data_IF_382435189006
#
_entry.id   IF_382435189006
#
_cell.length_a   1.000
_cell.length_b   1.000
_cell.length_c   1.000
_cell.angle_alpha   90.00
_cell.angle_beta   90.00
_cell.angle_gamma   90.00
#
_symmetry.space_group_name_H-M   'P 1'
#
loop_
_entity.id
_entity.type
_entity.pdbx_description
1 polymer ?
#
# COMPACT_ATOMS: atom_id res chain seq x y z
N UNK A 1 12.30 -66.99 -11.45
CA UNK A 1 12.53 -65.51 -11.75
C UNK A 1 12.43 -65.65 -12.88
N UNK A 2 11.05 -64.75 -14.22
CA UNK A 2 10.48 -63.84 -13.35
C UNK A 2 8.71 -64.39 -14.31
N UNK A 3 7.52 -63.32 -13.88
CA UNK A 3 6.05 -63.40 -13.98
C UNK A 3 5.94 -62.34 -14.93
N UNK A 4 4.90 -62.37 -15.52
CA UNK A 4 4.06 -61.74 -16.29
C UNK A 4 4.16 -60.48 -16.30
N UNK A 5 3.55 -59.90 -17.53
CA UNK A 5 1.83 -59.30 -17.90
C UNK A 5 1.91 -58.74 -19.18
N UNK A 6 0.84 -59.07 -20.26
CA UNK A 6 1.21 -58.40 -21.54
C UNK A 6 -0.14 -57.28 -21.17
N UNK A 7 0.09 -56.10 -22.12
CA UNK A 7 -0.77 -54.69 -22.17
C UNK A 7 -1.42 -54.90 -23.21
N UNK A 8 -3.04 -54.90 -23.00
CA UNK A 8 -4.05 -54.99 -23.89
C UNK A 8 -4.37 -53.06 -24.43
N UNK A 9 -4.18 -52.53 -25.37
CA UNK A 9 -4.19 -51.52 -25.77
C UNK A 9 -5.81 -51.67 -26.55
N UNK A 10 -6.96 -50.89 -25.96
CA UNK A 10 -8.14 -51.05 -26.53
C UNK A 10 -8.38 -49.37 -26.82
N UNK A 11 -8.61 -49.09 -28.40
CA UNK A 11 -9.00 -48.01 -28.78
C UNK A 11 -10.58 -47.62 -28.29
N UNK A 12 -10.97 -47.13 -27.76
CA UNK A 12 -12.65 -46.60 -28.46
C UNK A 12 -12.50 -44.98 -28.14
N UNK A 13 -13.03 -44.45 -29.33
CA UNK A 13 -13.34 -43.32 -29.41
C UNK A 13 -14.95 -42.76 -28.51
N UNK A 14 -14.70 -41.38 -28.35
CA UNK A 14 -16.28 -41.40 -28.27
C UNK A 14 -15.59 -39.35 -28.15
N UNK A 15 -16.62 -38.66 -29.31
CA UNK A 15 -17.68 -38.76 -29.74
C UNK A 15 -18.60 -37.21 -29.14
N UNK A 16 -18.41 -36.18 -29.22
CA UNK A 16 -19.04 -34.96 -29.28
C UNK A 16 -18.56 -33.94 -30.27
N UNK A 17 -19.32 -32.90 -31.05
CA UNK A 17 -20.35 -32.99 -31.11
C UNK A 17 -20.75 -31.82 -31.24
N UNK A 18 -20.47 -30.92 -32.23
CA UNK A 18 -20.72 -29.74 -32.53
C UNK A 18 -22.29 -28.96 -31.91
N UNK A 19 -22.23 -27.38 -31.43
CA UNK A 19 -23.27 -26.68 -31.38
C UNK A 19 -22.96 -25.72 -31.91
N UNK A 20 -22.79 -25.15 -32.81
CA UNK A 20 -23.13 -23.75 -33.27
C UNK A 20 -23.99 -23.20 -33.49
N UNK A 21 -24.46 -21.88 -32.45
CA UNK A 21 -25.48 -20.83 -32.82
C UNK A 21 -25.03 -19.92 -33.21
N UNK A 22 -25.55 -19.32 -34.61
CA UNK A 22 -25.27 -17.65 -34.87
C UNK A 22 -26.61 -16.69 -34.99
N UNK A 23 -26.04 -15.84 -34.45
CA UNK A 23 -26.88 -14.95 -35.13
C UNK A 23 -27.90 -14.36 -34.41
N UNK A 24 -28.80 -13.21 -34.74
CA UNK A 24 -28.24 -11.59 -35.27
C UNK A 24 -29.02 -10.67 -34.12
N UNK A 25 -28.55 -9.47 -34.10
CA UNK A 25 -29.58 -8.40 -34.36
C UNK A 25 -29.23 -6.87 -33.32
N UNK A 26 -28.88 -6.07 -33.28
CA UNK A 26 -29.16 -4.60 -33.71
C UNK A 26 -29.91 -3.55 -32.66
N UNK A 27 -28.59 -2.93 -31.94
CA UNK A 27 -29.48 -1.54 -31.95
C UNK A 27 -28.44 -1.07 -30.88
N UNK A 28 -27.44 -0.28 -31.84
CA UNK A 28 -28.16 1.75 -32.38
C UNK A 28 -28.26 2.33 -31.46
N UNK A 29 -27.13 3.17 -30.51
CA UNK A 29 -28.01 3.97 -30.21
C UNK A 29 -26.40 5.44 -30.20
N UNK A 30 -26.82 6.01 -31.30
CA UNK A 30 -25.85 7.21 -31.15
C UNK A 30 -26.37 8.69 -30.83
N UNK A 31 -25.90 9.39 -30.01
CA UNK A 31 -25.55 10.54 -29.42
C UNK A 31 -26.85 11.18 -29.36
N UNK A 32 -26.50 12.48 -28.56
CA UNK A 32 -25.83 13.67 -28.62
C UNK A 32 -24.74 14.26 -27.79
N UNK A 33 -23.38 14.80 -28.32
CA UNK A 33 -23.05 16.20 -28.02
C UNK A 33 -24.07 17.56 -27.27
N UNK A 34 -23.66 17.40 -26.05
CA UNK A 34 -24.04 18.94 -25.58
C UNK A 34 -22.47 19.82 -25.14
N UNK A 35 -22.26 20.37 -26.63
CA UNK A 35 -21.42 21.57 -26.12
C UNK A 35 -22.63 22.73 -25.34
N UNK A 36 -22.37 23.39 -24.34
CA UNK A 36 -22.89 24.48 -24.37
C UNK A 36 -21.84 26.00 -24.05
N UNK A 37 -21.93 26.49 -24.70
CA UNK A 37 -21.09 27.88 -24.92
C UNK A 37 -21.65 28.85 -24.12
N UNK A 38 -20.60 29.75 -23.41
CA UNK A 38 -20.66 30.84 -22.30
C UNK A 38 -21.95 31.91 -22.43
N UNK A 39 -22.48 32.33 -21.10
CA UNK A 39 -22.51 33.73 -21.07
C UNK A 39 -24.27 33.72 -20.33
N UNK A 40 -24.30 34.06 -19.27
CA UNK A 40 -24.59 35.08 -18.77
C UNK A 40 -25.11 35.33 -16.80
N UNK A 41 -24.70 36.69 -16.81
CA UNK A 41 -24.92 37.02 -15.35
C UNK A 41 -26.15 37.15 -14.75
N UNK A 42 -26.49 36.75 -13.79
CA UNK A 42 -27.33 37.76 -12.61
C UNK A 42 -27.48 36.84 -11.07
N UNK A 43 -27.17 37.76 -10.40
CA UNK A 43 -27.15 37.44 -8.78
C UNK A 43 -28.52 37.51 -8.43
N UNK A 44 -28.23 36.84 -6.92
CA UNK A 44 -29.35 36.70 -5.92
C UNK A 44 -28.11 36.30 -4.47
N UNK A 45 -27.89 37.70 -4.12
CA UNK A 45 -27.33 37.48 -2.62
C UNK A 45 -28.67 36.62 -1.90
N UNK A 46 -28.06 35.69 -1.11
CA UNK A 46 -28.53 35.33 0.38
C UNK A 46 -27.57 35.05 1.27
N UNK A 47 -27.78 35.97 2.30
CA UNK A 47 -26.76 36.98 3.60
C UNK A 47 -26.66 35.49 4.53
N UNK A 48 -25.16 35.61 4.21
CA UNK A 48 -24.75 35.09 5.98
C UNK A 48 -24.59 36.48 6.78
N UNK A 49 -24.32 36.31 8.29
CA UNK A 49 -24.14 37.50 8.54
C UNK A 49 -22.97 37.84 9.67
N UNK A 50 -22.73 39.06 9.21
CA UNK A 50 -21.79 39.94 9.30
C UNK A 50 -21.60 39.67 11.26
N UNK A 51 -20.45 39.53 11.53
CA UNK A 51 -19.98 40.48 13.13
C UNK A 51 -18.62 39.47 13.59
N UNK A 52 -17.71 39.76 13.63
CA UNK A 52 -17.46 40.81 14.14
C UNK A 52 -15.59 41.26 13.16
N UNK A 53 -15.46 42.60 12.66
CA UNK A 53 -14.83 43.17 12.60
C UNK A 53 -14.24 44.08 13.70
N UNK A 54 -13.50 43.61 15.14
CA UNK A 54 -12.69 44.86 15.59
C UNK A 54 -10.89 44.89 15.71
N UNK A 55 -10.75 46.05 14.81
CA UNK A 55 -9.44 46.78 15.47
C UNK A 55 -8.09 46.49 15.00
N UNK A 56 -7.75 47.24 14.20
CA UNK A 56 -6.77 47.47 13.69
C UNK A 56 -6.29 48.15 15.21
N UNK A 57 -4.98 47.39 15.53
CA UNK A 57 -4.24 47.89 16.51
C UNK A 57 -2.58 47.36 16.46
N UNK A 58 -1.67 48.28 15.28
CA UNK A 58 -0.05 48.33 16.11
C UNK A 58 0.77 46.76 16.03
N UNK A 59 0.84 45.92 15.33
CA UNK A 59 1.25 44.49 15.81
C UNK A 59 1.09 44.09 14.20
N UNK A 60 2.47 44.22 13.42
CA UNK A 60 2.85 43.28 12.64
C UNK A 60 3.08 41.43 13.06
N UNK A 61 2.11 41.25 13.35
CA UNK A 61 2.29 39.26 13.94
C UNK A 61 2.74 39.11 12.13
N UNK A 62 3.69 38.84 11.86
CA UNK A 62 4.08 38.07 10.71
C UNK A 62 4.08 37.23 11.13
N UNK A 63 2.89 36.45 10.75
CA UNK A 63 2.48 34.80 10.37
C UNK A 63 3.40 34.59 9.69
N UNK A 64 4.80 33.83 10.41
CA UNK A 64 5.46 33.19 10.05
C UNK A 64 5.47 31.84 9.18
N UNK A 65 5.71 32.19 7.86
CA UNK A 65 5.14 31.33 6.42
C UNK A 65 5.78 29.84 7.67
N UNK A 66 5.03 28.84 7.37
CA UNK A 66 4.71 27.62 7.67
C UNK A 66 6.91 27.31 7.41
N UNK A 67 7.70 26.55 7.96
CA UNK A 67 9.04 25.82 7.79
C UNK A 67 9.01 25.30 6.47
N UNK A 68 10.08 25.05 5.71
CA UNK A 68 9.86 24.31 4.29
C UNK A 68 9.85 23.26 4.99
N UNK A 69 9.48 21.79 4.04
CA UNK A 69 9.45 20.28 4.44
C UNK A 69 11.40 20.31 3.79
N UNK A 70 11.76 19.28 5.26
CA UNK A 70 13.42 19.00 4.63
C UNK A 70 13.67 17.18 4.39
N UNK A 71 13.73 17.02 3.50
CA UNK A 71 13.94 15.90 2.92
C UNK A 71 14.71 14.98 3.97
N UNK A 72 14.30 14.09 4.84
CA UNK A 72 14.63 13.55 5.98
C UNK A 72 15.59 11.55 5.01
N UNK A 73 14.85 11.59 4.04
CA UNK A 73 15.03 9.92 3.37
C UNK A 73 14.60 9.92 2.14
N UNK A 74 15.30 9.38 1.45
CA UNK A 74 14.85 8.63 -0.09
C UNK A 74 15.89 7.78 -0.18
N UNK A 75 14.93 6.51 -0.65
CA UNK A 75 15.58 5.57 -1.16
C UNK A 75 15.66 5.45 -2.72
N UNK A 76 16.44 5.11 -3.33
CA UNK A 76 16.61 4.61 -5.08
C UNK A 76 16.80 3.46 -4.97
N UNK A 77 16.28 2.28 -4.95
CA UNK A 77 16.55 0.77 -4.94
C UNK A 77 17.98 0.63 -6.24
N UNK A 78 18.94 -0.52 -5.77
CA UNK A 78 19.99 -0.79 -6.72
C UNK A 78 20.82 -2.11 -5.94
N UNK A 79 21.40 -2.66 -7.05
CA UNK A 79 22.49 -3.55 -6.15
C UNK A 79 23.44 -3.29 -5.17
N UNK A 80 23.61 -2.00 -5.16
CA UNK A 80 24.75 -1.21 -4.33
C UNK A 80 24.32 -0.10 -2.73
N UNK A 81 22.59 0.16 -3.24
CA UNK A 81 22.28 0.99 -3.04
C UNK A 81 21.36 0.75 -1.59
N UNK A 82 20.77 -0.44 -1.43
CA UNK A 82 19.98 -1.26 -0.37
C UNK A 82 20.36 -0.85 1.17
N UNK A 83 19.43 -0.37 1.86
CA UNK A 83 20.36 -0.02 3.15
C UNK A 83 21.14 -1.38 4.18
N UNK A 84 21.73 -1.19 4.95
CA UNK A 84 22.39 -2.62 5.64
C UNK A 84 20.63 -3.17 6.28
N UNK A 85 21.34 -4.41 6.04
CA UNK A 85 20.07 -5.62 6.75
C UNK A 85 19.14 -5.76 5.14
N UNK A 86 19.35 -5.07 4.30
CA UNK A 86 18.00 -5.33 3.16
C UNK A 86 19.62 -6.05 2.02
N UNK A 87 18.66 -6.46 0.78
CA UNK A 87 19.08 -7.26 -0.29
C UNK A 87 18.64 -6.59 -1.09
N UNK A 88 19.07 -6.36 -2.49
CA UNK A 88 18.77 -6.10 -3.75
C UNK A 88 17.83 -7.49 -4.71
N UNK A 89 16.34 -7.23 -4.79
CA UNK A 89 15.70 -8.17 -5.03
C UNK A 89 15.86 -7.90 -6.92
N UNK A 90 16.59 -8.56 -7.57
CA UNK A 90 16.60 -8.23 -8.98
C UNK A 90 15.05 -8.28 -9.48
N UNK A 91 14.65 -9.30 -9.32
CA UNK A 91 13.17 -9.07 -9.91
C UNK A 91 12.07 -8.31 -9.78
N UNK A 92 12.45 -6.89 -8.42
CA UNK A 92 11.64 -6.14 -8.43
C UNK A 92 12.76 -4.53 -9.20
N UNK A 93 13.73 -4.98 -9.14
CA UNK A 93 14.43 -3.66 -9.38
C UNK A 93 14.34 -3.07 -7.91
N UNK A 94 14.03 -3.80 -6.58
CA UNK A 94 13.60 -3.14 -5.26
C UNK A 94 14.55 -3.55 -4.05
N UNK A 95 14.77 -3.10 -2.89
CA UNK A 95 15.42 -3.28 -1.92
C UNK A 95 14.18 -3.99 -1.17
N UNK A 96 14.86 -5.38 -0.73
CA UNK A 96 13.86 -6.55 -0.03
C UNK A 96 14.95 -7.22 1.01
N UNK A 97 13.97 -7.54 2.74
CA UNK A 97 14.51 -8.13 3.45
C UNK A 97 15.60 -9.10 2.96
N UNK A 98 17.05 -9.72 3.75
CA UNK A 98 17.32 -10.54 3.67
C UNK A 98 16.69 -11.84 4.56
N UNK A 99 15.87 -12.62 3.88
CA UNK A 99 15.40 -13.67 5.10
C UNK A 99 16.16 -14.99 4.82
N UNK A 100 16.95 -14.64 6.66
CA UNK A 100 17.51 -15.74 7.30
C UNK A 100 16.60 -17.02 7.54
N UNK A 101 15.63 -16.76 8.14
CA UNK A 101 14.49 -18.05 8.82
C UNK A 101 13.39 -17.70 9.04
N UNK A 102 12.64 -18.47 8.65
CA UNK A 102 11.36 -18.34 8.51
C UNK A 102 10.04 -18.11 9.52
N UNK A 103 10.39 -17.22 10.32
CA UNK A 103 10.07 -17.13 11.75
C UNK A 103 9.68 -15.35 12.14
N UNK A 104 9.08 -14.64 11.95
CA UNK A 104 8.58 -13.14 11.85
C UNK A 104 9.88 -12.18 11.24
N UNK A 105 10.54 -12.03 10.66
CA UNK A 105 11.35 -11.39 10.12
C UNK A 105 11.18 -10.00 9.96
N UNK A 106 12.02 -8.76 10.57
CA UNK A 106 12.13 -7.08 10.53
C UNK A 106 13.44 -6.81 10.09
N UNK A 107 13.21 -5.48 9.19
CA UNK A 107 14.73 -4.96 9.49
C UNK A 107 14.48 -3.43 9.19
N UNK A 108 15.25 -2.95 10.06
CA UNK A 108 15.20 -1.44 10.55
C UNK A 108 15.75 -0.29 9.39
N UNK A 109 15.85 0.39 9.20
CA UNK A 109 16.33 1.86 8.71
C UNK A 109 15.53 2.71 10.22
N UNK A 110 17.46 3.22 10.39
CA UNK A 110 16.70 4.58 11.34
C UNK A 110 17.31 5.77 10.83
N UNK A 111 16.67 6.68 10.91
CA UNK A 111 17.05 7.99 9.72
C UNK A 111 16.66 9.10 10.95
N UNK A 112 18.15 9.98 10.79
CA UNK A 112 18.21 11.18 11.99
C UNK A 112 17.37 11.86 10.93
N UNK A 113 16.66 13.14 11.03
CA UNK A 113 15.96 13.63 10.85
C UNK A 113 16.43 15.25 10.81
N UNK A 114 16.30 15.82 9.63
CA UNK A 114 17.52 17.21 8.93
C UNK A 114 17.16 18.35 10.38
N UNK A 115 15.84 18.18 10.45
CA UNK A 115 15.42 19.34 11.48
C UNK A 115 14.53 18.91 12.60
N UNK A 116 15.16 19.16 13.96
CA UNK A 116 15.23 19.18 14.89
C UNK A 116 14.20 20.22 15.91
N UNK A 117 13.27 20.27 16.93
CA UNK A 117 12.41 19.05 16.65
C UNK A 117 11.61 19.05 15.52
N UNK A 118 11.16 17.83 15.54
CA UNK A 118 9.70 18.05 14.01
C UNK A 118 8.64 17.61 14.30
N UNK A 119 7.61 17.77 13.76
CA UNK A 119 6.14 17.42 13.98
C UNK A 119 5.26 16.73 13.07
N UNK A 120 5.70 17.56 11.39
CA UNK A 120 4.75 16.80 10.44
C UNK A 120 5.95 16.03 10.13
N UNK A 121 5.79 14.96 8.93
CA UNK A 121 6.18 13.89 7.69
C UNK A 121 5.12 13.61 7.22
N UNK A 122 5.36 13.73 5.94
CA UNK A 122 5.04 13.12 5.17
C UNK A 122 5.69 12.45 3.99
N UNK A 123 5.13 11.44 3.04
CA UNK A 123 6.30 10.54 2.37
C UNK A 123 5.48 9.75 1.37
N UNK A 124 6.25 9.15 0.36
CA UNK A 124 5.73 8.07 -0.27
C UNK A 124 6.74 7.01 -0.52
N UNK A 125 5.59 5.55 -0.50
CA UNK A 125 6.06 4.53 -0.28
C UNK A 125 5.41 3.91 -1.54
N UNK A 126 6.44 3.12 -2.15
CA UNK A 126 6.01 2.03 -3.79
C UNK A 126 6.46 0.77 -3.24
N UNK A 127 5.79 -0.31 -3.66
CA UNK A 127 6.30 -1.80 -3.26
C UNK A 127 6.12 -2.51 -4.55
N UNK A 128 6.67 -3.62 -4.45
CA UNK A 128 6.41 -5.02 -5.26
C UNK A 128 6.12 -6.12 -4.31
N UNK A 129 4.68 -6.92 -4.98
CA UNK A 129 4.44 -8.04 -4.11
C UNK A 129 5.23 -9.40 -4.72
N UNK A 130 6.47 -9.72 -3.65
CA UNK A 130 6.80 -11.49 -4.34
C UNK A 130 6.14 -12.38 -3.40
N UNK A 131 5.43 -13.75 -4.55
CA UNK A 131 5.39 -14.60 -3.68
C UNK A 131 3.53 -14.42 -2.48
N UNK A 132 3.45 -14.44 -1.21
CA UNK A 132 2.31 -14.81 -0.51
C UNK A 132 2.29 -13.75 0.73
N UNK A 133 2.73 -12.24 0.67
CA UNK A 133 2.40 -11.46 1.21
C UNK A 133 0.88 -11.73 2.65
N UNK A 134 0.62 -11.78 3.94
CA UNK A 134 -0.90 -12.11 4.40
C UNK A 134 -1.37 -10.79 4.86
N UNK A 135 -0.80 -9.96 4.49
CA UNK A 135 -1.18 -8.06 4.77
C UNK A 135 -1.09 -8.01 6.77
N UNK A 136 -1.95 -8.59 7.25
CA UNK A 136 -2.06 -8.08 8.36
C UNK A 136 -2.01 -9.49 9.47
N UNK A 137 -1.17 -9.55 10.61
CA UNK A 137 -0.60 -10.46 11.45
C UNK A 137 -2.37 -10.33 12.39
N UNK A 138 -2.54 -11.39 12.56
CA UNK A 138 -3.99 -11.31 13.43
C UNK A 138 -3.69 -11.22 15.21
N UNK A 139 -4.57 -10.29 15.84
CA UNK A 139 -4.27 -9.79 17.11
C UNK A 139 -2.68 -9.72 17.83
N UNK A 140 -2.73 -8.80 16.90
CA UNK A 140 -1.08 -8.39 16.96
C UNK A 140 -1.14 -6.71 18.05
N UNK A 141 -0.60 -6.84 19.18
CA UNK A 141 -0.75 -5.54 20.48
C UNK A 141 0.05 -4.61 20.73
N UNK A 142 1.74 -4.96 19.81
CA UNK A 142 2.52 -4.13 19.92
C UNK A 142 3.16 -3.94 18.63
N UNK A 143 3.64 -2.23 18.62
CA UNK A 143 4.25 -1.56 17.48
C UNK A 143 6.01 -2.35 17.61
N UNK A 144 6.15 -2.85 18.91
CA UNK A 144 7.94 -3.70 18.56
C UNK A 144 7.83 -5.15 18.04
N UNK A 145 6.59 -5.76 17.64
CA UNK A 145 6.78 -7.43 17.29
C UNK A 145 6.08 -6.60 15.76
N UNK A 146 6.48 -7.88 14.92
CA UNK A 146 5.93 -8.08 13.51
C UNK A 146 4.51 -8.48 13.53
N UNK A 147 4.25 -7.43 12.59
CA UNK A 147 2.18 -7.29 12.97
C UNK A 147 1.87 -7.08 11.49
N UNK A 148 2.95 -6.81 10.40
CA UNK A 148 2.43 -6.62 8.99
C UNK A 148 3.39 -6.82 8.15
N UNK A 149 2.70 -7.48 7.02
CA UNK A 149 3.91 -8.02 5.63
C UNK A 149 3.37 -6.77 4.57
N UNK A 150 4.83 -6.06 4.48
CA UNK A 150 5.27 -4.80 3.97
C UNK A 150 5.92 -3.28 5.29
N UNK A 151 5.49 -2.34 5.13
CA UNK A 151 6.18 -0.97 5.44
C UNK A 151 5.70 -0.73 6.90
N UNK A 152 6.22 -0.53 7.99
CA UNK A 152 5.60 0.47 9.04
C UNK A 152 6.91 1.37 9.18
N UNK A 153 6.37 2.57 9.36
CA UNK A 153 6.49 4.03 9.96
C UNK A 153 6.73 4.21 11.60
N UNK A 154 7.70 4.38 12.32
CA UNK A 154 7.57 4.78 13.60
C UNK A 154 8.38 6.13 13.80
N UNK A 155 8.02 6.73 15.38
CA UNK A 155 9.11 7.47 15.63
C UNK A 155 10.15 6.09 16.86
N UNK A 156 11.50 6.40 17.13
CA UNK A 156 12.17 5.02 17.76
C UNK A 156 11.81 5.45 18.96
N UNK A 157 11.68 6.56 20.03
CA UNK A 157 12.07 6.37 21.51
C UNK A 157 10.76 7.94 22.13
N UNK A 158 9.71 7.53 22.74
CA UNK A 158 9.16 6.28 22.51
C UNK A 158 8.42 5.89 21.02
N UNK A 159 8.74 4.60 20.50
CA UNK A 159 8.05 4.17 19.64
C UNK A 159 6.44 4.18 19.51
N UNK A 160 5.98 5.35 18.45
CA UNK A 160 4.68 5.85 18.14
C UNK A 160 4.63 5.40 16.73
N UNK A 161 3.17 5.00 16.13
CA UNK A 161 2.83 5.14 14.70
C UNK A 161 2.46 5.83 14.11
N UNK A 162 3.34 6.20 12.90
CA UNK A 162 3.51 7.29 11.93
C UNK A 162 2.48 6.44 10.52
N UNK A 163 2.87 5.60 9.80
CA UNK A 163 2.08 5.18 8.65
C UNK A 163 2.65 3.54 8.95
N UNK A 164 1.48 2.95 8.29
CA UNK A 164 1.77 1.07 7.80
C UNK A 164 1.26 0.70 6.21
N UNK A 165 1.85 0.64 5.64
CA UNK A 165 1.80 0.04 4.09
C UNK A 165 1.46 -1.49 4.17
N UNK A 166 0.46 -2.11 3.85
CA UNK A 166 0.68 -3.34 4.12
C UNK A 166 0.65 -3.87 2.52
N UNK A 167 0.91 -5.40 2.17
CA UNK A 167 1.05 -6.05 1.06
C UNK A 167 -0.05 -7.32 1.37
N UNK A 168 -1.27 -7.29 0.70
CA UNK A 168 -1.92 -8.59 0.94
C UNK A 168 -1.87 -8.97 0.04
N UNK A 169 -2.40 -11.22 0.20
CA UNK A 169 -2.16 -12.35 -0.67
C UNK A 169 -2.84 -12.11 -2.05
N UNK A 170 -3.81 -11.48 -2.62
CA UNK A 170 -4.87 -11.37 -3.77
C UNK A 170 -5.89 -10.78 -3.72
N UNK A 171 -6.59 -10.62 -4.71
CA UNK A 171 -7.91 -10.10 -4.59
C UNK A 171 -8.89 -10.66 -4.90
N UNK A 172 -10.42 -11.36 -5.06
CA UNK A 172 -10.73 -11.43 -3.47
C UNK A 172 -10.55 -12.75 -3.11
N UNK A 173 -10.14 -12.51 -1.70
CA UNK A 173 -10.01 -13.51 -0.82
C UNK A 173 -11.35 -14.41 -0.70
N UNK A 174 -11.62 -15.98 -1.26
CA UNK A 174 -12.33 -16.66 -1.17
C UNK A 174 -12.31 -17.91 -0.02
N UNK A 175 -11.53 -17.74 0.34
CA UNK A 175 -10.91 -18.47 1.67
C UNK A 175 -11.13 -18.05 3.18
N UNK A 176 -10.76 -19.24 4.36
CA UNK A 176 -10.93 -18.53 5.42
C UNK A 176 -9.15 -18.05 6.02
N UNK A 177 -8.34 -17.36 4.74
CA UNK A 177 -7.19 -17.34 5.15
C UNK A 177 -6.58 -16.52 6.20
N UNK A 178 -7.55 -15.43 5.58
CA UNK A 178 -7.20 -14.28 6.35
C UNK A 178 -5.95 -12.98 5.57
N UNK A 179 -5.58 -13.15 4.98
CA UNK A 179 -4.65 -13.39 4.03
C UNK A 179 -4.22 -12.41 3.19
N UNK A 180 -5.45 -11.73 2.69
CA UNK A 180 -5.53 -10.38 2.28
C UNK A 180 -5.91 -9.60 2.70
N UNK A 181 -5.85 -7.70 1.97
CA UNK A 181 -5.99 -6.78 2.94
C UNK A 181 -7.74 -7.12 3.47
N UNK A 182 -7.79 -6.29 4.56
CA UNK A 182 -9.26 -6.12 5.35
C UNK A 182 -10.26 -6.15 4.27
N UNK A 183 -10.41 -5.34 3.20
CA UNK A 183 -11.48 -5.10 2.38
C UNK A 183 -11.62 -6.27 1.51
N UNK A 184 -10.29 -6.92 1.13
CA UNK A 184 -10.63 -8.06 0.17
C UNK A 184 -11.07 -9.49 1.64
N UNK A 185 -11.56 -9.48 2.51
CA UNK A 185 -11.83 -10.45 3.32
C UNK A 185 -10.67 -11.12 4.51
N UNK A 186 -9.34 -10.17 4.36
CA UNK A 186 -8.77 -10.01 5.10
C UNK A 186 -8.78 -10.12 6.71
N UNK A 187 -7.54 -10.73 7.29
CA UNK A 187 -7.92 -10.25 9.12
C UNK A 187 -8.32 -8.36 9.23
N UNK A 188 -8.78 -8.07 10.07
CA UNK A 188 -9.03 -6.25 10.42
C UNK A 188 -7.31 -6.05 10.82
N UNK A 189 -6.65 -4.42 10.36
CA UNK A 189 -5.73 -3.91 10.91
C UNK A 189 -5.98 -3.83 12.31
N UNK A 190 -4.50 -4.33 13.01
CA UNK A 190 -4.41 -3.87 13.96
C UNK A 190 -4.51 -2.76 14.90
N UNK A 191 -5.48 -2.73 16.16
CA UNK A 191 -6.16 -1.90 16.58
C UNK A 191 -5.19 -0.56 17.21
N UNK A 192 -3.89 -1.09 17.07
CA UNK A 192 -2.96 -0.34 17.41
C UNK A 192 -2.39 1.29 16.14
N UNK A 193 -2.97 0.76 14.95
CA UNK A 193 -2.39 1.41 13.88
C UNK A 193 -3.63 2.81 13.94
N UNK A 194 -5.10 2.91 14.12
CA UNK A 194 -5.77 3.27 14.04
C UNK A 194 -6.01 3.24 12.47
N UNK A 195 -6.29 4.90 11.75
CA UNK A 195 -6.43 5.17 10.63
C UNK A 195 -5.39 5.28 9.71
N UNK A 196 -4.29 5.18 10.37
CA UNK A 196 -3.23 5.49 9.90
C UNK A 196 -2.35 4.02 8.55
N UNK A 197 -3.27 3.67 7.78
CA UNK A 197 -2.85 2.65 6.99
C UNK A 197 -3.39 2.33 5.43
N UNK A 198 -2.68 1.75 4.89
CA UNK A 198 -3.07 1.40 3.51
C UNK A 198 -2.91 0.11 3.60
N UNK A 199 -3.48 -0.89 2.82
CA UNK A 199 -3.60 -1.73 2.17
C UNK A 199 -3.42 -2.13 0.61
N UNK A 200 -2.71 -2.76 0.04
CA UNK A 200 -2.96 -3.35 -1.30
C UNK A 200 -2.07 -4.72 -1.86
N UNK A 201 -2.48 -5.11 -3.02
CA UNK A 201 -2.05 -6.58 -3.41
C UNK A 201 -2.10 -6.19 -4.73
N UNK A 202 -0.66 -7.04 -5.42
CA UNK A 202 -0.38 -6.60 -6.68
C UNK A 202 -1.30 -7.73 -7.48
N UNK A 203 -2.01 -8.77 -6.75
CA UNK A 203 -2.71 -10.18 -7.37
C UNK A 203 -3.84 -10.14 -7.57
N UNK A 204 -4.39 -9.49 -8.17
CA UNK A 204 -5.84 -9.66 -9.07
C UNK A 204 -6.66 -10.88 -9.15
N UNK A 205 -5.65 -11.81 -9.29
CA UNK A 205 -6.58 -13.42 -9.33
C UNK A 205 -6.99 -13.73 -7.76
N UNK A 206 -7.98 -14.85 -8.26
CA UNK A 206 -8.65 -15.36 -7.12
C UNK A 206 -7.68 -16.96 -6.53
N UNK A 207 -6.57 -16.58 -6.79
CA UNK A 207 -5.31 -18.06 -6.60
C UNK A 207 -4.08 -17.46 -6.67
N UNK A 208 -3.33 -17.89 -5.79
CA UNK A 208 -1.74 -17.53 -5.71
C UNK A 208 -0.92 -18.73 -5.93
N UNK A 209 0.67 -18.05 -6.05
CA UNK A 209 1.43 -19.10 -6.52
C UNK A 209 2.37 -19.20 -5.24
N UNK A 210 2.89 -19.57 -4.41
CA UNK A 210 4.13 -19.66 -3.60
C UNK A 210 5.36 -19.08 -4.07
N UNK A 211 6.07 -19.05 -5.52
CA UNK A 211 6.96 -18.49 -6.29
C UNK A 211 6.39 -17.53 -7.79
N UNK A 212 5.22 -17.45 -7.29
CA UNK A 212 4.96 -15.84 -8.29
C UNK A 212 5.29 -14.88 -7.95
N UNK A 213 5.40 -13.41 -9.14
CA UNK A 213 6.26 -12.81 -8.67
C UNK A 213 5.12 -11.46 -9.21
N UNK A 214 4.29 -10.53 -8.46
CA UNK A 214 3.96 -9.38 -9.32
C UNK A 214 4.36 -8.29 -9.61
N UNK A 215 5.15 -7.91 -11.23
CA UNK A 215 5.88 -6.90 -11.04
C UNK A 215 5.19 -5.95 -12.24
N UNK A 216 4.14 -6.39 -12.11
CA UNK A 216 3.29 -5.16 -13.17
C UNK A 216 2.27 -4.72 -12.67
N UNK A 217 2.06 -4.59 -10.94
CA UNK A 217 1.12 -3.83 -10.52
C UNK A 217 1.99 -3.50 -9.14
N UNK A 218 2.08 -2.43 -9.34
CA UNK A 218 2.93 -1.66 -8.41
C UNK A 218 2.04 -1.42 -6.79
N UNK A 219 2.55 -2.18 -5.84
CA UNK A 219 1.61 -2.00 -4.69
C UNK A 219 1.79 -0.44 -4.33
N UNK A 220 0.40 0.35 -3.56
CA UNK A 220 0.49 1.41 -3.06
C UNK A 220 0.22 2.65 -4.43
N UNK A 221 0.35 2.02 -5.70
CA UNK A 221 0.49 3.30 -6.64
C UNK A 221 -0.46 4.05 -6.98
N UNK A 222 -2.11 3.71 -6.72
CA UNK A 222 -3.05 4.64 -7.09
C UNK A 222 -3.84 4.09 -8.46
N UNK A 223 -3.08 3.18 -9.16
CA UNK A 223 -3.61 2.50 -10.05
C UNK A 223 -4.51 1.11 -10.03
N UNK A 224 -4.31 0.75 -8.90
CA UNK A 224 -5.22 -0.45 -7.81
C UNK A 224 -6.27 0.13 -6.75
N UNK A 225 -7.03 -1.11 -6.41
CA UNK A 225 -7.77 -0.87 -5.64
C UNK A 225 -7.22 -1.03 -3.92
N UNK A 226 -6.62 -0.23 -3.77
CA UNK A 226 -5.64 -0.01 -2.36
C UNK A 226 -6.71 0.44 -1.78
N UNK A 227 -6.79 -0.54 -0.90
CA UNK A 227 -7.85 -0.20 0.58
C UNK A 227 -7.15 0.78 2.16
N UNK A 228 -7.65 1.85 2.42
CA UNK A 228 -7.23 2.45 3.68
C UNK A 228 -8.27 2.08 4.63
N UNK A 229 -8.22 2.78 6.03
CA UNK A 229 -8.97 2.91 7.45
C UNK A 229 -10.85 3.27 6.68
N UNK A 230 -11.36 1.68 7.34
CA UNK A 230 -12.97 1.64 6.59
C UNK A 230 -12.84 1.17 5.09
N UNK A 231 -11.96 0.71 4.66
CA UNK A 231 -12.38 0.31 3.23
C UNK A 231 -12.83 0.95 2.62
N UNK A 232 -11.57 2.81 2.26
CA UNK A 232 -12.36 3.41 1.60
C UNK A 232 -11.11 3.38 0.63
N UNK A 233 -11.31 3.89 -0.92
CA UNK A 233 -10.44 3.66 -1.84
C UNK A 233 -9.38 5.12 -1.53
N UNK A 234 -7.98 4.59 -1.41
CA UNK A 234 -7.57 5.99 -1.75
C UNK A 234 -7.04 6.17 -2.53
N UNK A 235 -7.29 7.65 -3.05
CA UNK A 235 -6.26 8.17 -4.97
C UNK A 235 -5.05 8.19 -4.63
N UNK A 236 -4.56 8.35 -3.67
CA UNK A 236 -2.90 7.66 -3.48
C UNK A 236 -2.41 7.03 -2.38
N UNK A 237 -2.44 5.56 -2.92
CA UNK A 237 -2.30 4.92 -0.99
C UNK A 237 -0.88 5.04 -0.87
N UNK A 238 0.42 5.23 -1.51
CA UNK A 238 1.81 5.48 -1.32
C UNK A 238 2.05 6.41 -0.48
N UNK A 239 1.18 7.63 -0.76
CA UNK A 239 1.06 8.79 -0.06
C UNK A 239 0.52 8.83 1.37
N UNK A 240 1.09 9.67 2.15
CA UNK A 240 0.89 9.85 3.43
C UNK A 240 1.39 11.26 3.99
N UNK A 241 0.04 11.86 5.22
CA UNK A 241 0.68 12.63 5.88
C UNK A 241 0.58 12.60 7.31
N UNK A 242 1.13 13.26 8.09
CA UNK A 242 0.96 13.13 9.72
C UNK A 242 1.66 14.07 10.38
N UNK A 243 0.58 14.11 11.56
CA UNK A 243 1.27 16.09 12.39
C UNK A 243 1.10 14.84 13.60
N UNK A 244 2.28 14.50 14.23
CA UNK A 244 2.28 14.45 15.45
C UNK A 244 1.57 15.26 16.64
N UNK A 245 1.35 14.69 17.63
CA UNK A 245 0.05 15.52 18.56
C UNK A 245 1.60 16.52 19.43
N UNK A 246 2.43 16.15 19.25
CA UNK A 246 3.48 17.04 19.88
C UNK A 246 5.28 16.90 18.82
N UNK A 247 5.61 17.65 19.06
CA UNK A 247 7.17 17.87 18.25
C UNK A 247 7.89 17.09 18.88
N UNK A 248 8.86 16.24 18.16
CA UNK A 248 9.92 15.42 18.50
C UNK A 248 11.15 15.21 18.41
N UNK A 249 11.83 15.32 18.78
CA UNK A 249 13.91 14.81 18.27
C UNK A 249 13.73 13.13 18.35
N UNK A 250 13.16 12.46 18.51
CA UNK A 250 12.85 10.97 17.56
C UNK A 250 13.60 10.90 16.50
N UNK A 251 14.39 9.95 15.78
CA UNK A 251 14.47 9.19 14.60
C UNK A 251 13.30 8.41 14.51
N UNK A 252 13.46 8.89 12.74
CA UNK A 252 12.31 7.96 12.19
C UNK A 252 12.78 6.24 12.00
N UNK A 253 12.13 5.61 12.49
CA UNK A 253 12.22 4.00 12.35
C UNK A 253 11.08 3.57 11.23
N UNK A 254 11.75 3.16 9.86
CA UNK A 254 11.42 2.28 8.99
C UNK A 254 11.68 0.85 8.67
N UNK A 255 10.57 -0.16 8.87
CA UNK A 255 10.65 -1.51 8.80
C UNK A 255 9.93 -1.91 7.96
N UNK A 256 10.78 -2.89 7.60
CA UNK A 256 9.99 -3.94 6.11
C UNK A 256 9.90 -5.38 7.47
N UNK A 257 8.44 -5.58 7.02
CA UNK A 257 8.57 -6.64 8.02
C UNK A 257 8.10 -7.89 7.36
N UNK A 258 8.31 -8.74 7.29
CA UNK A 258 7.56 -10.70 6.98
C UNK A 258 7.48 -11.35 7.90
N UNK A 259 6.29 -12.07 7.97
CA UNK A 259 5.75 -13.13 9.82
C UNK A 259 6.23 -14.29 8.89
N UNK A 260 6.43 -14.69 7.52
CA UNK A 260 6.79 -15.80 7.02
C UNK A 260 7.77 -15.55 6.20
N UNK A 261 8.45 -16.70 5.38
CA UNK A 261 9.77 -16.23 4.49
C UNK A 261 9.25 -16.36 2.71
N UNK A 262 7.78 -17.08 2.71
CA UNK A 262 7.27 -16.05 1.48
C UNK A 262 6.65 -15.14 1.43
N UNK A 263 6.79 -14.54 2.23
CA UNK A 263 6.22 -12.60 2.42
C UNK A 263 6.81 -11.50 1.77
N UNK A 264 7.43 -12.00 0.40
CA UNK A 264 7.99 -11.06 -0.05
C UNK A 264 7.70 -9.60 -0.74
N UNK A 265 7.90 -8.32 0.25
CA UNK A 265 8.11 -7.40 0.06
C UNK A 265 9.22 -7.06 -0.41
N UNK A 266 9.45 -6.01 -1.87
CA UNK A 266 10.33 -5.21 -1.82
C UNK A 266 9.94 -3.94 -2.18
N UNK A 267 10.59 -3.13 -1.88
CA UNK A 267 10.95 -1.32 -1.49
C UNK A 267 11.02 -1.15 -3.04
N UNK A 268 10.43 -0.28 -3.62
CA UNK A 268 10.63 0.22 -5.25
C UNK A 268 10.91 1.77 -4.95
N UNK A 269 10.54 2.69 -4.26
CA UNK A 269 10.16 3.91 -4.20
C UNK A 269 10.36 4.11 -2.41
N UNK A 270 10.95 4.66 -1.32
CA UNK A 270 10.55 5.44 -0.84
C UNK A 270 11.09 6.68 -0.10
N UNK A 271 10.27 7.78 0.30
CA UNK A 271 10.93 9.05 0.08
C UNK A 271 9.95 9.96 1.94
N UNK A 272 10.33 10.40 2.41
CA UNK A 272 9.97 11.07 3.72
C UNK A 272 10.85 12.20 3.67
N UNK A 273 9.45 13.52 3.75
CA UNK A 273 10.28 14.41 4.47
C UNK A 273 9.46 14.99 6.22
N UNK A 274 10.26 16.00 6.08
CA UNK A 274 9.85 16.43 7.67
C UNK A 274 9.97 17.79 7.89
N UNK A 275 9.12 18.59 8.90
CA UNK A 275 9.29 19.92 9.46
C UNK A 275 9.21 19.85 10.76
#
# INVERSE_FOLDING_TARGET
MGVFVGLLVALLASGCGLLLDTAPGNADHRVPDASFDASADVGADVGLPDTIASTLDGGTVDAAADPPWETAFRLTPGPETCPPGFVFAEWAGGCKEESRDCAGWQVSIFVDPPVTPWQEIRGRVRGLQGQTPDAFLRDATSLDAVYVDGVSITTEAPRQHIWTFAAGLMKPDRGPSGNSCPCDNGYPAPALLGDAWTCETGNDANTYENRLIYTEDVLWDADGDAHGAGCALVTDPGEFYVRLAEPTEARIEIRLMADDCDDNVAIVELDLDVR
#
